data_IF_960333551865
#
_entry.id   IF_960333551865
#
_cell.length_a   1.000
_cell.length_b   1.000
_cell.length_c   1.000
_cell.angle_alpha   90.00
_cell.angle_beta   90.00
_cell.angle_gamma   90.00
#
_symmetry.space_group_name_H-M   'P 1'
#
loop_
_entity.id
_entity.type
_entity.pdbx_description
1 polymer ?
#
# COMPACT_ATOMS: atom_id res chain seq x y z
N UNK A 1 3.61 -33.49 -38.93
CA UNK A 1 4.88 -33.45 -38.29
C UNK A 1 6.12 -32.86 -39.12
N UNK A 2 6.69 -31.34 -38.66
CA UNK A 2 7.22 -31.16 -37.27
C UNK A 2 6.85 -29.81 -36.98
N UNK A 3 7.01 -29.84 -35.34
CA UNK A 3 7.02 -28.53 -34.75
C UNK A 3 8.58 -27.90 -35.20
N UNK A 4 8.58 -26.42 -34.90
CA UNK A 4 9.61 -25.75 -34.14
C UNK A 4 9.36 -24.53 -33.81
N UNK A 5 8.83 -24.63 -32.75
CA UNK A 5 8.66 -23.35 -31.27
C UNK A 5 9.52 -22.82 -31.53
N UNK A 6 9.88 -21.48 -31.22
CA UNK A 6 10.86 -20.50 -30.31
C UNK A 6 11.22 -18.80 -30.81
N UNK A 7 10.89 -17.93 -30.15
CA UNK A 7 11.24 -16.63 -30.36
C UNK A 7 10.86 -15.63 -29.94
N UNK A 8 10.86 -15.58 -28.17
CA UNK A 8 10.87 -14.03 -27.47
C UNK A 8 9.47 -13.57 -27.67
N UNK A 9 8.47 -13.88 -27.00
CA UNK A 9 7.78 -12.69 -25.99
C UNK A 9 8.69 -11.86 -25.05
N UNK A 10 8.96 -10.34 -25.85
CA UNK A 10 9.42 -9.38 -24.80
C UNK A 10 8.37 -8.88 -24.07
N UNK A 11 8.38 -9.30 -22.85
CA UNK A 11 7.25 -8.55 -21.92
C UNK A 11 8.01 -7.57 -21.41
N UNK A 12 8.12 -6.74 -21.97
CA UNK A 12 8.13 -5.39 -21.29
C UNK A 12 7.55 -4.78 -20.55
N UNK A 13 7.60 -4.77 -19.33
CA UNK A 13 6.57 -4.62 -18.27
C UNK A 13 6.73 -2.98 -17.89
N UNK A 14 6.39 -2.62 -19.22
CA UNK A 14 5.84 -0.75 -19.45
C UNK A 14 5.20 -0.55 -17.88
N UNK A 15 5.77 0.32 -17.31
CA UNK A 15 5.16 1.21 -16.13
C UNK A 15 4.38 1.90 -17.22
N UNK A 16 3.13 1.36 -16.35
CA UNK A 16 1.81 2.25 -17.22
C UNK A 16 1.77 3.33 -16.55
N UNK A 17 2.44 4.88 -17.35
CA UNK A 17 1.88 5.57 -17.05
C UNK A 17 0.52 6.10 -16.52
N UNK A 18 -0.21 6.08 -15.39
CA UNK A 18 -1.29 6.34 -15.13
C UNK A 18 -1.55 7.86 -15.44
N UNK A 19 -2.36 8.20 -16.52
CA UNK A 19 -2.90 9.27 -16.74
C UNK A 19 -3.84 10.04 -15.32
N UNK A 20 -3.16 10.07 -14.87
CA UNK A 20 -4.11 11.09 -13.57
C UNK A 20 -3.31 12.60 -14.13
N UNK A 21 -4.33 13.38 -14.12
CA UNK A 21 -4.50 14.74 -14.18
C UNK A 21 -3.10 15.33 -14.30
N UNK A 22 -2.86 15.59 -15.38
CA UNK A 22 -1.38 15.89 -15.90
C UNK A 22 -0.48 16.99 -15.06
N UNK A 23 -1.50 17.89 -14.40
CA UNK A 23 -1.28 18.83 -13.19
C UNK A 23 -0.67 18.06 -11.51
N UNK A 24 -1.51 16.82 -11.61
CA UNK A 24 -0.86 16.58 -9.95
C UNK A 24 0.34 16.09 -9.57
N UNK A 25 0.59 16.48 -8.73
CA UNK A 25 2.25 16.12 -8.06
C UNK A 25 2.08 15.16 -7.53
N UNK A 26 2.63 13.52 -7.76
CA UNK A 26 2.43 12.50 -6.36
C UNK A 26 3.65 12.90 -5.81
N UNK A 27 3.31 12.19 -4.62
CA UNK A 27 3.99 12.24 -3.52
C UNK A 27 5.30 11.22 -3.73
N UNK A 28 6.40 11.88 -2.87
CA UNK A 28 8.27 10.85 -2.84
C UNK A 28 7.17 9.55 -2.31
N UNK A 29 8.14 8.77 -2.80
CA UNK A 29 8.01 7.66 -1.80
C UNK A 29 8.70 6.88 -0.47
N UNK A 30 8.05 6.65 0.18
CA UNK A 30 8.57 6.41 1.31
C UNK A 30 9.47 4.65 1.22
N UNK A 31 10.23 4.59 2.46
CA UNK A 31 11.23 3.27 2.24
C UNK A 31 10.20 2.11 2.30
N UNK A 32 9.23 1.87 2.81
CA UNK A 32 8.81 0.75 3.25
C UNK A 32 7.87 0.92 1.43
N UNK A 33 7.35 1.93 0.31
CA UNK A 33 6.82 1.80 -0.52
C UNK A 33 7.88 1.53 -1.47
N UNK A 34 9.08 2.05 -1.84
CA UNK A 34 10.27 2.03 -2.44
C UNK A 34 10.78 0.34 -2.45
N UNK A 35 10.62 -0.24 -1.24
CA UNK A 35 11.13 -2.10 -0.79
C UNK A 35 9.98 -2.60 -1.46
N UNK A 36 8.18 -2.10 -0.98
CA UNK A 36 7.79 -2.99 -1.37
C UNK A 36 7.26 -3.08 -3.28
N UNK A 37 7.56 -2.48 -3.88
CA UNK A 37 7.32 -2.24 -5.07
C UNK A 37 8.16 -3.45 -5.58
N UNK A 38 9.30 -3.91 -5.62
CA UNK A 38 10.34 -5.16 -5.97
C UNK A 38 9.74 -5.85 -5.24
N UNK A 39 8.79 -6.41 -4.17
CA UNK A 39 8.95 -7.60 -3.05
C UNK A 39 7.13 -7.58 -3.91
N UNK A 40 6.76 -6.78 -3.92
CA UNK A 40 5.21 -6.93 -4.19
C UNK A 40 5.35 -7.76 -5.83
N UNK A 41 6.27 -7.17 -6.73
CA UNK A 41 6.79 -7.85 -8.27
C UNK A 41 6.72 -9.59 -8.23
N UNK A 42 7.72 -9.88 -7.01
CA UNK A 42 8.26 -11.01 -6.76
C UNK A 42 6.72 -11.87 -6.44
N UNK A 43 6.18 -11.47 -5.23
CA UNK A 43 4.74 -12.36 -4.69
C UNK A 43 3.54 -12.32 -5.58
N UNK A 44 3.33 -11.17 -6.73
CA UNK A 44 2.43 -11.40 -7.51
C UNK A 44 2.71 -12.12 -8.99
N UNK A 45 3.72 -12.63 -9.19
CA UNK A 45 4.45 -13.72 -10.01
C UNK A 45 4.56 -14.62 -9.63
N UNK A 46 4.91 -15.05 -8.36
CA UNK A 46 4.82 -16.72 -7.42
C UNK A 46 3.80 -16.91 -7.27
N UNK A 47 2.43 -16.29 -6.90
CA UNK A 47 0.95 -16.44 -6.98
C UNK A 47 0.08 -15.06 -7.75
N UNK A 48 -0.12 -15.46 -9.17
CA UNK A 48 -0.91 -14.86 -9.61
C UNK A 48 -2.29 -14.72 -9.47
N UNK A 49 -2.36 -15.64 -8.86
CA UNK A 49 -4.06 -15.43 -8.05
C UNK A 49 -4.41 -14.70 -6.60
N UNK A 50 -3.03 -14.40 -6.12
CA UNK A 50 -2.96 -13.82 -5.10
C UNK A 50 -3.65 -12.52 -5.34
N UNK A 51 -4.96 -11.88 -4.59
CA UNK A 51 -5.36 -10.70 -4.28
C UNK A 51 -4.37 -9.68 -3.49
N UNK A 52 -3.90 -8.23 -4.99
CA UNK A 52 -3.46 -7.43 -3.64
C UNK A 52 -3.71 -7.17 -2.55
N UNK A 53 -4.81 -7.29 -1.92
CA UNK A 53 -4.83 -7.14 -0.33
C UNK A 53 -4.39 -7.87 0.94
N UNK A 54 -3.90 -9.04 0.04
CA UNK A 54 -3.50 -10.52 0.88
C UNK A 54 -1.65 -10.09 0.61
N UNK A 55 -1.45 -9.75 -0.49
CA UNK A 55 -0.10 -9.40 -0.80
C UNK A 55 0.51 -7.94 0.35
N UNK A 56 -0.48 -7.37 -0.14
CA UNK A 56 -0.29 -6.07 1.40
C UNK A 56 -0.32 -6.47 2.51
N UNK A 57 -0.89 -7.49 3.11
CA UNK A 57 -0.59 -8.23 4.61
C UNK A 57 0.77 -8.51 4.19
N UNK A 58 0.63 -9.54 3.84
CA UNK A 58 1.87 -9.88 3.82
C UNK A 58 3.32 -9.61 3.94
N UNK A 59 3.30 -8.35 2.85
CA UNK A 59 4.40 -7.83 2.60
C UNK A 59 4.54 -6.40 4.04
N UNK A 60 3.65 -5.73 4.46
CA UNK A 60 3.15 -5.63 5.99
C UNK A 60 4.15 -6.17 7.17
N UNK A 61 4.10 -7.66 7.13
CA UNK A 61 4.67 -8.56 8.20
C UNK A 61 5.78 -8.48 7.74
N UNK A 62 6.13 -8.70 6.36
CA UNK A 62 7.74 -9.42 6.15
C UNK A 62 8.62 -7.65 6.53
N UNK A 63 8.06 -6.33 6.37
CA UNK A 63 8.80 -5.32 6.36
C UNK A 63 9.18 -5.64 7.97
N UNK A 64 8.37 -5.58 8.91
CA UNK A 64 8.23 -5.80 10.42
C UNK A 64 9.60 -6.55 10.90
N UNK A 65 9.53 -7.63 10.07
CA UNK A 65 10.74 -8.38 10.68
C UNK A 65 11.79 -8.53 9.97
N UNK A 66 12.19 -7.26 8.39
CA UNK A 66 13.45 -7.03 8.19
C UNK A 66 14.18 -6.40 9.37
N UNK A 67 16.01 -6.48 9.44
CA UNK A 67 16.38 -6.11 10.23
C UNK A 67 16.91 -4.64 9.60
N UNK A 68 17.25 -3.74 10.27
CA UNK A 68 17.78 -2.45 10.36
C UNK A 68 18.97 -1.90 9.58
N UNK A 69 19.24 -2.83 9.20
CA UNK A 69 20.49 -3.14 8.09
C UNK A 69 19.93 -3.47 6.97
N UNK A 70 19.27 -4.62 6.50
CA UNK A 70 17.96 -4.69 5.30
C UNK A 70 17.43 -3.32 4.86
N UNK A 71 16.65 -2.77 5.58
CA UNK A 71 16.06 -1.42 5.28
C UNK A 71 17.06 -0.05 5.25
N UNK A 72 17.66 -0.79 5.56
CA UNK A 72 18.76 1.10 5.44
C UNK A 72 18.87 1.26 3.77
N UNK A 73 19.31 0.27 3.13
CA UNK A 73 19.18 1.52 1.78
C UNK A 73 18.03 1.81 0.96
N UNK A 74 16.70 0.99 1.83
CA UNK A 74 15.65 1.66 1.45
C UNK A 74 15.21 3.00 1.76
N UNK A 75 15.63 2.99 2.84
CA UNK A 75 15.24 4.49 4.00
C UNK A 75 16.63 5.40 3.03
N UNK A 76 17.50 5.27 2.44
CA UNK A 76 18.59 6.42 2.37
C UNK A 76 18.13 6.40 1.03
N UNK A 77 17.53 5.39 -0.36
CA UNK A 77 17.00 5.91 -1.27
C UNK A 77 15.34 7.04 -1.03
N UNK A 78 14.62 6.19 0.02
CA UNK A 78 13.28 7.52 0.23
C UNK A 78 13.70 8.55 0.46
N UNK A 79 14.80 8.88 1.58
CA UNK A 79 15.55 10.24 2.20
C UNK A 79 16.33 10.41 0.71
N UNK A 80 16.55 10.38 -0.33
CA UNK A 80 17.10 10.50 -1.90
C UNK A 80 15.87 10.98 -2.95
N UNK A 81 14.80 10.33 -2.95
CA UNK A 81 13.52 10.83 -3.23
C UNK A 81 12.61 11.90 -2.81
N UNK A 82 13.06 12.07 -1.65
CA UNK A 82 12.31 12.59 -0.93
C UNK A 82 13.25 14.30 -1.11
N UNK A 83 14.21 13.92 -0.89
CA UNK A 83 15.28 15.64 -1.39
C UNK A 83 14.97 15.82 -3.06
N UNK A 84 15.41 15.19 -3.86
CA UNK A 84 14.91 15.06 -4.64
C UNK A 84 13.50 15.86 -5.19
N UNK A 85 12.30 15.30 -4.73
CA UNK A 85 11.40 15.75 -4.84
C UNK A 85 11.31 17.45 -4.53
N UNK A 86 11.70 17.76 -3.12
CA UNK A 86 11.75 18.96 -2.92
C UNK A 86 12.65 19.60 -3.90
N UNK A 87 13.76 19.67 -4.33
CA UNK A 87 13.87 20.59 -5.45
C UNK A 87 13.50 20.54 -6.69
N UNK A 88 13.45 19.53 -6.88
CA UNK A 88 12.50 19.22 -8.25
C UNK A 88 10.68 20.36 -8.15
N UNK A 89 10.31 20.21 -6.89
CA UNK A 89 9.00 20.88 -6.65
C UNK A 89 9.05 21.78 -4.93
N UNK A 90 9.63 22.91 -5.15
CA UNK A 90 9.83 23.71 -3.82
C UNK A 90 8.86 24.51 -3.90
N UNK A 91 7.77 24.81 -4.25
CA UNK A 91 5.90 25.06 -3.72
C UNK A 91 5.82 23.85 -3.76
N UNK A 92 6.06 22.52 -3.51
CA UNK A 92 4.77 21.20 -3.22
C UNK A 92 4.82 21.36 -1.69
N UNK A 93 3.15 21.33 -2.12
CA UNK A 93 2.34 21.09 -0.52
C UNK A 93 1.55 20.11 -0.25
N UNK A 94 1.44 19.30 0.64
CA UNK A 94 0.63 17.79 0.60
C UNK A 94 -0.84 19.00 0.77
N UNK A 95 -1.85 18.38 0.22
CA UNK A 95 -3.44 18.84 0.23
C UNK A 95 -3.92 17.55 0.25
N UNK A 96 -4.36 16.57 1.49
CA UNK A 96 -4.88 15.64 1.73
C UNK A 96 -6.47 15.64 1.05
N UNK A 97 -7.09 14.59 -0.07
CA UNK A 97 -7.99 14.86 -0.87
C UNK A 97 -9.40 14.53 0.16
N UNK A 98 -10.21 15.17 0.82
CA UNK A 98 -11.30 14.60 1.13
C UNK A 98 -12.44 13.68 0.41
N UNK A 99 -12.54 12.83 0.74
CA UNK A 99 -13.33 12.03 -0.24
C UNK A 99 -14.59 12.18 0.54
N UNK A 100 -15.90 12.29 -0.05
CA UNK A 100 -16.99 12.76 0.20
C UNK A 100 -17.69 11.35 0.28
N UNK A 101 -17.28 10.57 2.00
CA UNK A 101 -18.52 9.75 2.62
C UNK A 101 -19.82 10.30 1.89
N UNK A 102 -20.07 9.50 0.96
CA UNK A 102 -21.98 9.72 0.82
C UNK A 102 -21.89 8.23 2.04
N UNK A 103 -22.75 9.28 3.24
CA UNK A 103 -22.98 8.08 4.71
C UNK A 103 -23.88 6.95 4.04
N UNK A 104 -24.02 5.92 4.79
CA UNK A 104 -24.24 4.36 4.90
C UNK A 104 -25.89 4.86 4.29
N UNK A 105 -26.47 5.77 5.11
CA UNK A 105 -28.14 5.61 4.99
C UNK A 105 -28.36 6.47 3.51
N UNK A 106 -27.48 7.64 2.79
CA UNK A 106 -27.81 7.61 1.66
C UNK A 106 -27.35 6.19 0.34
N UNK A 107 -26.62 5.28 0.75
CA UNK A 107 -26.74 4.27 -0.34
C UNK A 107 -27.51 3.38 0.08
N UNK A 108 -28.19 3.22 1.54
CA UNK A 108 -29.57 2.00 2.13
C UNK A 108 -30.42 2.63 1.55
N UNK A 109 -30.73 3.63 1.00
CA UNK A 109 -32.16 4.17 0.49
C UNK A 109 -32.14 3.44 -1.02
N UNK A 110 -31.13 3.05 -1.32
CA UNK A 110 -31.10 2.40 -2.57
C UNK A 110 -31.08 0.92 -2.94
N UNK A 111 -31.30 0.23 -1.28
CA UNK A 111 -31.34 -0.88 -1.26
C UNK A 111 -32.06 -1.45 -0.38
N UNK A 112 -33.52 -1.01 -0.23
CA UNK A 112 -35.06 -1.15 0.34
C UNK A 112 -35.58 -2.11 -0.05
N UNK A 113 -34.55 -3.56 -0.58
CA UNK A 113 -35.01 -4.79 -0.70
C UNK A 113 -34.14 -5.65 -0.69
N UNK A 114 -34.65 -6.69 0.32
CA UNK A 114 -33.55 -7.68 0.55
C UNK A 114 -32.70 -7.44 2.30
N UNK A 115 -34.06 -7.40 3.08
CA UNK A 115 -33.18 -8.47 5.08
C UNK A 115 -31.73 -8.79 5.52
N UNK A 116 -31.33 -7.99 6.31
CA UNK A 116 -30.85 -8.95 7.03
C UNK A 116 -29.43 -8.81 7.33
N UNK A 117 -28.67 -8.47 8.66
CA UNK A 117 -27.67 -8.60 9.55
C UNK A 117 -26.83 -7.58 9.60
N UNK A 118 -27.04 -6.52 10.83
CA UNK A 118 -25.80 -5.98 11.23
C UNK A 118 -25.47 -6.35 12.29
N UNK A 119 -24.00 -6.39 12.39
CA UNK A 119 -22.91 -6.68 13.40
C UNK A 119 -22.50 -5.68 14.71
N UNK A 120 -23.56 -5.81 15.64
CA UNK A 120 -23.25 -4.88 16.66
C UNK A 120 -22.06 -4.94 17.67
N UNK A 121 -21.17 -4.13 17.77
CA UNK A 121 -19.44 -3.90 18.40
C UNK A 121 -19.24 -4.34 19.84
N UNK A 122 -20.16 -4.79 20.13
CA UNK A 122 -20.03 -4.66 21.73
C UNK A 122 -19.89 -6.04 22.26
N UNK A 123 -19.37 -6.89 21.74
CA UNK A 123 -19.01 -8.09 22.16
C UNK A 123 -17.79 -8.89 21.85
N UNK A 124 -16.89 -8.68 22.57
CA UNK A 124 -15.72 -9.43 22.31
C UNK A 124 -14.11 -8.83 23.06
N UNK A 125 -14.16 -8.17 24.36
CA UNK A 125 -13.48 -7.92 25.41
C UNK A 125 -13.48 -8.81 26.88
N UNK A 126 -12.91 -10.04 26.10
CA UNK A 126 -12.58 -10.97 26.87
C UNK A 126 -11.47 -12.42 26.47
N UNK A 127 -10.45 -11.83 25.80
CA UNK A 127 -9.30 -12.13 25.73
C UNK A 127 -7.77 -11.23 25.31
N UNK A 128 -7.72 -9.87 26.66
CA UNK A 128 -7.16 -8.66 26.34
C UNK A 128 -6.31 -9.69 27.65
N UNK A 129 -5.49 -10.22 27.53
CA UNK A 129 -4.18 -10.69 28.44
C UNK A 129 -3.14 -10.95 27.43
N UNK A 130 -2.04 -10.56 28.08
CA UNK A 130 -0.64 -11.12 27.34
C UNK A 130 0.30 -9.89 26.49
N UNK A 131 0.98 -9.11 27.20
CA UNK A 131 2.50 -8.56 27.09
C UNK A 131 2.65 -7.33 25.90
N UNK A 132 2.96 -6.55 26.60
CA UNK A 132 3.51 -5.27 25.68
C UNK A 132 4.20 -4.60 26.51
N UNK A 133 5.67 -5.16 26.25
CA UNK A 133 7.06 -4.96 26.64
C UNK A 133 7.26 -3.69 25.77
N UNK A 134 7.90 -2.32 26.26
CA UNK A 134 8.65 -1.07 26.12
C UNK A 134 7.89 -0.37 24.81
N UNK A 135 7.11 0.31 25.80
CA UNK A 135 7.56 1.60 26.99
C UNK A 135 8.58 2.56 26.19
N UNK A 136 7.89 3.90 25.26
CA UNK A 136 8.33 4.62 24.87
C UNK A 136 7.04 5.61 24.75
N UNK A 137 6.68 6.65 25.83
CA UNK A 137 5.57 7.59 25.73
C UNK A 137 6.62 8.58 24.97
N UNK A 138 5.20 9.85 24.02
CA UNK A 138 5.24 11.40 24.36
C UNK A 138 6.59 11.86 24.00
N UNK A 139 6.21 12.90 23.65
CA UNK A 139 5.22 14.25 22.93
C UNK A 139 5.45 14.49 21.62
N UNK A 140 4.43 15.38 20.95
CA UNK A 140 4.26 16.08 19.84
C UNK A 140 4.64 17.33 20.91
N UNK A 141 5.09 18.02 20.31
CA UNK A 141 5.58 19.48 20.13
C UNK A 141 5.36 19.84 18.43
#
# INVERSE_FOLDING_TARGET
MSSTDNGIGTVSCVSREDVSDTNHIKRPMNAFMVWSRIRRKHISNDYPRLHNSEISKLLGSEWKMLSEIDKMPFIDEAKRLRSQHMIDYPNYKYKPRRRNRETKESLLKKSKSSIGGFCDPLQLAINRTFYNPCGKNKYFL
#
